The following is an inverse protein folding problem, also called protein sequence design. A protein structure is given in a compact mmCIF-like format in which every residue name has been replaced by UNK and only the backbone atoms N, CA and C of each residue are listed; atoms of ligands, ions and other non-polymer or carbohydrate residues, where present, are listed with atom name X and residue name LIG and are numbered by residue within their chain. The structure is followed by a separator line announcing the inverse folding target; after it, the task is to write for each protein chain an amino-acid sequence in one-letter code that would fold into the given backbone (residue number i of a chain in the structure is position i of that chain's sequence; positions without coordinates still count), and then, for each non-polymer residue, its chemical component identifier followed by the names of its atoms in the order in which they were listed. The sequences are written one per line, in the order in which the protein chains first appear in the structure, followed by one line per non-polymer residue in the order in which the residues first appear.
data_IF_733045907443
#
_entry.id   IF_733045907443
#
_cell.length_a   1.000
_cell.length_b   1.000
_cell.length_c   1.000
_cell.angle_alpha   90.00
_cell.angle_beta   90.00
_cell.angle_gamma   90.00
#
_symmetry.space_group_name_H-M   'P 1'
#
loop_
_entity.id
_entity.type
_entity.pdbx_description
1 polymer ?
#
# COMPACT_ATOMS: atom_id res chain seq x y z
N UNK A 1 -18.04 31.04 -48.39
CA UNK A 1 -17.32 31.30 -47.29
C UNK A 1 -17.58 31.49 -45.66
N UNK A 2 -19.13 31.13 -45.86
CA UNK A 2 -19.74 31.16 -44.78
C UNK A 2 -19.79 29.37 -44.04
N UNK A 3 -19.61 28.67 -44.90
CA UNK A 3 -19.90 26.43 -44.91
C UNK A 3 -18.12 26.53 -44.01
N UNK A 4 -16.83 27.34 -44.43
CA UNK A 4 -15.91 26.56 -43.69
C UNK A 4 -15.31 27.00 -42.49
N UNK A 5 -15.95 28.29 -42.06
CA UNK A 5 -15.90 28.53 -40.80
C UNK A 5 -16.96 27.45 -39.74
N UNK A 6 -18.06 27.41 -40.24
CA UNK A 6 -18.84 26.48 -39.29
C UNK A 6 -18.25 25.02 -39.30
N UNK A 7 -17.39 24.48 -40.38
CA UNK A 7 -17.20 23.31 -40.35
C UNK A 7 -15.36 23.34 -39.24
N UNK A 8 -14.88 24.36 -39.47
CA UNK A 8 -13.19 24.47 -38.43
C UNK A 8 -14.10 24.38 -37.28
N UNK A 9 -15.28 25.04 -36.98
CA UNK A 9 -15.65 25.02 -35.47
C UNK A 9 -15.91 24.13 -35.02
N UNK A 10 -17.10 23.26 -35.48
CA UNK A 10 -16.86 22.11 -35.24
C UNK A 10 -15.97 21.01 -34.18
N UNK A 11 -15.17 20.99 -35.95
CA UNK A 11 -13.48 20.30 -35.69
C UNK A 11 -12.95 20.58 -34.37
N UNK A 12 -12.54 21.93 -34.00
CA UNK A 12 -12.26 22.30 -32.45
C UNK A 12 -13.04 22.20 -31.74
N UNK A 13 -14.43 22.38 -31.79
CA UNK A 13 -15.09 21.20 -30.77
C UNK A 13 -14.95 20.22 -29.97
N UNK A 14 -14.76 19.21 -30.78
CA UNK A 14 -14.61 17.93 -31.03
C UNK A 14 -13.13 17.65 -30.63
N UNK A 15 -12.09 18.42 -30.86
CA UNK A 15 -10.94 18.19 -30.53
C UNK A 15 -10.80 18.52 -28.73
N UNK A 16 -11.67 19.43 -27.93
CA UNK A 16 -11.46 19.74 -26.83
C UNK A 16 -12.32 18.92 -26.12
N UNK A 17 -13.07 18.26 -26.78
CA UNK A 17 -13.80 16.79 -25.54
C UNK A 17 -13.27 15.72 -25.86
N UNK A 18 -12.05 15.72 -26.30
CA UNK A 18 -11.12 14.65 -26.39
C UNK A 18 -10.02 14.75 -25.18
N UNK A 19 -9.58 15.79 -24.89
CA UNK A 19 -8.25 16.50 -23.98
C UNK A 19 -8.78 16.24 -22.59
N UNK A 20 -9.91 16.18 -22.24
CA UNK A 20 -10.68 16.06 -21.26
C UNK A 20 -10.51 14.83 -20.32
N UNK A 21 -10.06 13.25 -20.98
CA UNK A 21 -9.92 12.56 -20.21
C UNK A 21 -8.52 12.12 -19.40
N UNK A 22 -8.63 13.40 -18.26
CA UNK A 22 -7.38 13.52 -17.34
C UNK A 22 -7.91 11.77 -16.17
N UNK A 23 -7.54 11.08 -16.33
CA UNK A 23 -7.66 10.13 -15.51
C UNK A 23 -7.16 10.42 -14.36
N UNK A 24 -8.01 10.54 -13.17
CA UNK A 24 -7.26 10.74 -11.92
C UNK A 24 -6.39 9.51 -11.50
N UNK A 25 -4.82 8.94 -11.27
CA UNK A 25 -4.32 7.95 -11.07
C UNK A 25 -4.74 7.57 -10.10
N UNK A 26 -5.51 6.46 -10.04
CA UNK A 26 -5.92 5.75 -9.22
C UNK A 26 -4.79 5.23 -8.59
N UNK A 27 -4.82 5.31 -6.89
CA UNK A 27 -3.75 4.74 -6.00
C UNK A 27 -3.96 3.21 -6.33
N UNK A 28 -3.38 2.33 -6.82
CA UNK A 28 -3.14 0.65 -7.08
C UNK A 28 -3.52 -0.06 -5.64
N UNK A 29 -4.12 -0.26 -5.00
CA UNK A 29 -4.27 -0.88 -4.07
C UNK A 29 -4.55 -2.62 -4.46
N UNK A 30 -3.41 -3.19 -4.09
CA UNK A 30 -3.35 -5.24 -4.06
C UNK A 30 -4.01 -5.18 -2.55
N UNK A 31 -5.02 -6.33 -2.82
CA UNK A 31 -5.57 -7.35 -1.93
C UNK A 31 -5.67 -8.61 -2.28
N UNK A 32 -5.34 -9.62 -0.74
CA UNK A 32 -5.14 -11.03 -1.11
C UNK A 32 -5.77 -11.19 0.44
N UNK A 33 -5.85 -12.48 -0.06
CA UNK A 33 -6.53 -12.88 1.64
C UNK A 33 -5.96 -13.84 1.63
N UNK A 34 -5.51 -14.47 3.31
CA UNK A 34 -4.88 -16.27 3.28
C UNK A 34 -5.55 -16.86 4.57
N UNK A 35 -6.12 -17.57 4.04
CA UNK A 35 -6.96 -18.92 4.98
C UNK A 35 -5.95 -19.35 5.99
N UNK A 36 -6.29 -19.29 7.43
CA UNK A 36 -5.90 -20.52 7.91
C UNK A 36 -6.18 -21.58 8.39
N UNK A 37 -5.53 -22.67 9.06
CA UNK A 37 -6.63 -23.92 8.99
C UNK A 37 -7.42 -23.81 9.95
N UNK A 38 -7.26 -23.12 10.84
CA UNK A 38 -8.26 -22.80 12.23
C UNK A 38 -9.88 -21.75 11.54
N UNK A 39 -9.65 -21.68 10.34
CA UNK A 39 -10.93 -21.22 9.54
C UNK A 39 -10.43 -19.95 9.74
N UNK A 40 -9.46 -19.30 10.63
CA UNK A 40 -9.40 -17.73 10.98
C UNK A 40 -8.36 -17.17 9.10
N UNK A 41 -8.34 -15.85 8.87
CA UNK A 41 -7.68 -15.56 7.95
C UNK A 41 -7.39 -13.62 7.79
N UNK A 42 -5.83 -13.76 7.25
CA UNK A 42 -5.81 -12.27 6.96
C UNK A 42 -5.75 -11.79 5.49
N UNK A 43 -6.43 -10.35 5.92
CA UNK A 43 -6.64 -9.47 4.69
C UNK A 43 -5.52 -8.88 4.82
N UNK A 44 -4.62 -9.01 3.27
CA UNK A 44 -3.61 -8.04 3.14
C UNK A 44 -3.59 -7.08 2.09
N UNK A 45 -3.13 -5.86 2.50
CA UNK A 45 -3.46 -5.08 1.68
C UNK A 45 -2.40 -3.80 1.34
N UNK A 46 -1.79 -3.76 0.24
CA UNK A 46 -1.06 -2.75 -0.32
C UNK A 46 -1.53 -1.36 -1.03
N UNK A 47 -1.17 -0.40 0.07
CA UNK A 47 -1.38 0.81 -0.50
C UNK A 47 -0.07 1.59 -0.64
N UNK A 48 0.07 2.56 -2.18
CA UNK A 48 1.31 2.79 -2.49
C UNK A 48 0.92 4.26 -2.37
N UNK A 49 1.62 5.42 -1.59
CA UNK A 49 1.61 6.35 -1.54
C UNK A 49 2.31 7.41 -2.63
N UNK A 50 0.96 8.43 -3.00
CA UNK A 50 1.82 9.29 -4.07
C UNK A 50 3.25 10.06 -3.81
N UNK A 51 4.01 9.34 -4.86
CA UNK A 51 5.65 10.51 -4.92
C UNK A 51 5.72 10.89 -5.90
N UNK A 52 6.22 12.68 -5.74
CA UNK A 52 6.63 13.05 -7.11
C UNK A 52 7.69 12.58 -7.38
N UNK A 53 7.83 11.87 -8.82
CA UNK A 53 9.00 11.58 -9.72
C UNK A 53 9.85 12.46 -9.78
N UNK A 54 10.70 12.61 -9.04
CA UNK A 54 12.02 13.55 -9.05
C UNK A 54 12.89 12.88 -10.34
N UNK A 55 13.20 13.98 -11.48
CA UNK A 55 14.23 13.00 -12.73
C UNK A 55 15.26 13.01 -12.77
N UNK A 56 15.81 12.48 -10.92
CA UNK A 56 17.45 11.91 -10.58
C UNK A 56 17.67 10.51 -10.54
N UNK A 57 18.67 10.04 -10.79
CA UNK A 57 19.45 8.81 -11.37
C UNK A 57 18.55 7.93 -9.82
N UNK A 58 18.25 8.00 -8.99
CA UNK A 58 17.66 7.28 -8.06
C UNK A 58 16.05 8.40 -7.73
N UNK A 59 14.76 7.18 -7.83
CA UNK A 59 13.78 7.11 -7.60
C UNK A 59 13.59 6.78 -6.17
N UNK A 60 12.38 7.72 -5.43
CA UNK A 60 11.95 7.48 -3.99
C UNK A 60 10.33 6.73 -4.33
N UNK A 61 10.21 5.81 -3.60
CA UNK A 61 8.45 5.34 -3.48
C UNK A 61 8.47 4.55 -1.68
N UNK A 62 6.96 5.21 -1.47
CA UNK A 62 6.54 4.94 -0.48
C UNK A 62 5.49 3.98 0.08
N UNK A 63 5.21 3.56 0.71
CA UNK A 63 3.72 3.03 0.91
C UNK A 63 3.32 2.19 1.99
N UNK A 64 2.10 1.63 2.34
CA UNK A 64 2.06 0.98 3.74
C UNK A 64 1.48 -0.34 3.39
N UNK A 65 2.01 -1.40 4.05
CA UNK A 65 1.43 -2.77 3.83
C UNK A 65 0.88 -3.45 5.33
N UNK A 66 -0.81 -3.61 4.83
CA UNK A 66 -1.49 -3.71 6.47
C UNK A 66 -1.99 -5.31 6.16
N UNK A 67 -1.92 -5.95 7.31
CA UNK A 67 -2.45 -6.88 7.57
C UNK A 67 -3.68 -7.15 8.62
N UNK A 68 -5.04 -6.98 7.77
CA UNK A 68 -6.27 -7.51 9.00
C UNK A 68 -6.11 -9.01 9.45
N UNK A 69 -6.23 -9.23 10.50
CA UNK A 69 -6.38 -10.59 11.43
C UNK A 69 -8.15 -10.71 11.73
N UNK A 70 -8.31 -11.82 10.88
CA UNK A 70 -10.31 -11.77 10.89
C UNK A 70 -10.29 -13.40 11.32
N UNK A 71 -11.14 -13.62 12.40
CA UNK A 71 -11.45 -14.73 12.96
C UNK A 71 -12.35 -15.78 12.21
N UNK A 72 -12.68 -16.61 12.68
CA UNK A 72 -13.29 -17.56 11.79
C UNK A 72 -14.85 -17.29 11.76
N UNK A 73 -15.25 -16.55 12.60
CA UNK A 73 -16.76 -15.88 12.69
C UNK A 73 -16.64 -14.19 11.59
N UNK A 74 -15.69 -13.95 10.74
CA UNK A 74 -15.25 -13.03 10.29
C UNK A 74 -15.54 -11.76 10.68
N UNK A 75 -15.14 -11.78 11.93
CA UNK A 75 -14.68 -10.39 13.01
C UNK A 75 -13.38 -10.50 12.65
N UNK A 76 -13.38 -8.33 12.32
CA UNK A 76 -11.35 -8.42 12.49
C UNK A 76 -11.20 -8.19 13.89
N UNK A 77 -10.06 -8.71 14.37
CA UNK A 77 -9.72 -8.59 15.59
C UNK A 77 -8.73 -7.83 16.02
N UNK A 78 -7.71 -7.34 14.81
CA UNK A 78 -6.39 -6.54 14.63
C UNK A 78 -6.51 -6.32 13.53
N UNK A 79 -5.10 -4.76 13.64
CA UNK A 79 -4.60 -4.90 12.22
C UNK A 79 -3.22 -4.72 12.12
N UNK A 80 -2.16 -5.18 11.67
CA UNK A 80 -0.57 -4.71 11.88
C UNK A 80 -0.34 -4.15 10.36
N UNK A 81 -0.13 -2.77 10.41
CA UNK A 81 0.28 -2.17 8.93
C UNK A 81 2.14 -2.06 9.66
N UNK A 82 2.88 -1.92 7.97
CA UNK A 82 4.14 -1.35 8.17
C UNK A 82 3.97 -0.53 7.14
N UNK A 83 4.34 0.70 7.63
CA UNK A 83 4.62 2.01 6.40
C UNK A 83 6.43 1.88 6.32
N UNK A 84 6.95 1.49 4.37
CA UNK A 84 8.05 1.93 4.16
C UNK A 84 8.28 2.94 3.43
N UNK A 85 9.73 3.04 3.51
CA UNK A 85 10.08 4.27 2.40
C UNK A 85 11.34 3.42 2.16
N UNK A 86 11.35 3.93 0.52
CA UNK A 86 12.43 3.54 -0.17
C UNK A 86 12.93 4.25 -1.56
N UNK A 87 14.39 3.68 -1.76
CA UNK A 87 15.09 4.21 -2.59
C UNK A 87 15.32 3.43 -3.84
N UNK A 88 15.01 3.89 -5.44
CA UNK A 88 14.90 2.16 -6.44
C UNK A 88 15.75 3.09 -7.58
N UNK A 89 16.77 2.80 -8.17
CA UNK A 89 17.57 3.15 -9.67
C UNK A 89 17.05 2.36 -10.75
N UNK A 90 16.59 1.32 -10.47
CA UNK A 90 15.89 0.26 -11.49
C UNK A 90 16.94 -0.86 -11.81
N UNK A 91 18.25 -1.15 -11.06
CA UNK A 91 18.76 -1.84 -10.68
C UNK A 91 18.70 -2.72 -9.23
N UNK A 92 18.37 -2.05 -8.38
CA UNK A 92 18.39 -2.08 -6.82
C UNK A 92 17.36 -1.01 -6.37
N UNK A 93 17.16 -1.69 -4.98
CA UNK A 93 16.50 -1.25 -4.28
C UNK A 93 16.84 -0.74 -2.85
N UNK A 94 16.38 -0.44 -1.62
CA UNK A 94 16.42 0.04 -0.45
C UNK A 94 15.55 0.25 0.20
N UNK A 95 15.75 -0.15 1.48
CA UNK A 95 14.62 0.15 2.57
C UNK A 95 15.21 1.37 3.61
N UNK A 96 14.82 2.71 3.02
CA UNK A 96 15.66 3.71 4.26
C UNK A 96 14.69 4.36 5.45
N UNK A 97 13.02 3.87 5.61
CA UNK A 97 12.99 4.47 6.49
C UNK A 97 11.60 2.75 6.94
N UNK A 98 11.37 2.62 7.90
CA UNK A 98 10.65 1.70 8.25
C UNK A 98 9.84 2.52 9.59
N UNK A 99 8.47 1.97 9.49
CA UNK A 99 7.72 2.68 10.75
C UNK A 99 6.39 1.99 10.60
N UNK A 100 5.83 1.62 11.86
CA UNK A 100 4.67 0.08 12.19
C UNK A 100 3.46 1.18 12.97
N UNK A 101 1.87 0.59 12.79
CA UNK A 101 0.80 0.98 12.74
C UNK A 101 0.18 -0.09 13.06
N UNK A 102 -0.97 0.11 14.12
CA UNK A 102 -1.76 -0.72 14.74
C UNK A 102 -3.08 -0.62 15.43
N UNK A 103 -3.94 -1.24 15.02
CA UNK A 103 -5.68 -0.84 15.82
C UNK A 103 -5.97 -2.37 16.17
N UNK A 104 -6.87 -2.58 17.47
CA UNK A 104 -7.12 -3.20 18.17
C UNK A 104 -8.76 -3.28 18.15
N UNK A 105 -9.73 -4.11 17.39
CA UNK A 105 -11.35 -4.11 17.58
C UNK A 105 -12.05 -4.32 18.04
N UNK A 106 -11.22 -5.66 18.98
CA UNK A 106 -12.25 -6.43 20.27
C UNK A 106 -11.04 -5.94 21.30
N UNK A 107 -12.02 -6.20 22.51
CA UNK A 107 -11.60 -6.59 23.75
C UNK A 107 -10.86 -7.33 24.28
N UNK A 108 -11.33 -8.18 23.91
CA UNK A 108 -10.54 -9.73 24.16
C UNK A 108 -8.99 -9.44 23.53
N UNK A 109 -8.69 -8.42 22.82
CA UNK A 109 -7.25 -8.00 22.40
C UNK A 109 -6.72 -6.77 22.51
N UNK A 110 -5.01 -6.76 22.73
CA UNK A 110 -4.37 -5.86 23.26
C UNK A 110 -2.92 -6.07 22.23
N UNK A 111 -2.59 -4.63 22.48
CA UNK A 111 -1.22 -4.40 21.89
C UNK A 111 0.00 -4.44 23.16
N UNK A 112 1.08 -5.38 22.53
CA UNK A 112 1.73 -5.09 23.95
C UNK A 112 2.67 -4.64 23.35
N UNK A 113 3.58 -4.49 22.74
CA UNK A 113 4.80 -4.09 21.69
C UNK A 113 4.71 -4.18 19.81
N UNK A 114 6.00 -3.37 19.78
CA UNK A 114 5.83 -3.46 18.18
C UNK A 114 7.07 -2.46 18.12
N UNK A 115 7.68 -3.17 16.77
CA UNK A 115 9.11 -2.38 16.41
C UNK A 115 8.73 -2.38 14.72
N UNK A 116 10.04 -1.48 14.18
CA UNK A 116 9.87 -1.29 12.33
C UNK A 116 11.64 -1.87 12.62
N UNK A 117 11.84 -2.14 11.16
CA UNK A 117 13.08 -1.93 10.50
C UNK A 117 13.58 -2.37 9.73
N UNK A 118 14.40 -2.01 8.84
CA UNK A 118 14.43 -2.37 7.33
C UNK A 118 15.76 -2.99 7.45
N UNK A 119 15.95 -3.95 6.11
CA UNK A 119 16.50 -5.02 5.89
C UNK A 119 16.81 -4.80 4.21
N UNK A 120 17.88 -4.42 3.61
CA UNK A 120 18.36 -4.58 2.18
C UNK A 120 17.44 -3.88 1.75
N UNK A 121 16.14 -4.22 0.85
CA UNK A 121 15.12 -3.88 -0.17
C UNK A 121 13.84 -4.04 0.87
N UNK A 122 13.33 -4.22 2.06
CA UNK A 122 12.18 -4.98 2.93
C UNK A 122 12.79 -3.85 4.34
N UNK A 123 10.89 -3.22 4.50
CA UNK A 123 11.04 -2.58 5.61
C UNK A 123 9.84 -4.21 6.27
N UNK A 124 10.28 -4.13 7.73
CA UNK A 124 9.47 -5.09 8.89
C UNK A 124 8.76 -4.56 9.72
N UNK A 125 7.41 -4.45 9.93
CA UNK A 125 6.78 -4.03 11.58
C UNK A 125 6.77 -5.99 11.93
N UNK A 126 7.53 -5.41 13.05
CA UNK A 126 7.17 -6.30 14.18
C UNK A 126 5.81 -6.29 15.45
N UNK A 127 4.85 -6.83 15.92
CA UNK A 127 4.53 -6.53 16.81
C UNK A 127 4.22 -8.13 17.37
N UNK A 128 3.60 -7.66 18.96
CA UNK A 128 3.13 -9.01 19.75
C UNK A 128 1.73 -8.50 20.32
N UNK A 129 0.91 -8.95 20.09
CA UNK A 129 -0.56 -9.03 21.07
C UNK A 129 -1.08 -9.70 21.35
N UNK A 130 -1.61 -9.48 22.30
CA UNK A 130 -2.60 -10.37 23.47
C UNK A 130 -3.60 -11.10 23.42
N UNK A 131 -4.07 -12.03 23.32
CA UNK A 131 -5.18 -12.66 23.29
C UNK A 131 -5.55 -13.34 24.80
N UNK A 132 -6.43 -12.53 25.69
CA UNK A 132 -6.74 -12.68 27.00
C UNK A 132 -5.72 -12.69 28.14
N UNK A 133 -5.07 -14.32 27.88
CA UNK A 133 -3.73 -14.13 28.69
C UNK A 133 -1.99 -14.85 27.66
N UNK A 134 -2.86 -15.45 26.73
CA UNK A 134 -2.28 -15.89 25.54
C UNK A 134 -1.50 -14.91 24.57
N UNK A 135 0.09 -14.71 24.17
CA UNK A 135 0.73 -14.20 23.11
C UNK A 135 0.60 -14.40 22.06
N UNK A 136 0.35 -13.49 20.43
CA UNK A 136 0.37 -13.58 19.13
C UNK A 136 1.24 -12.77 18.83
N UNK A 137 2.62 -13.30 18.44
CA UNK A 137 3.41 -12.80 17.23
C UNK A 137 2.39 -12.49 16.10
N UNK A 138 2.88 -11.15 15.87
CA UNK A 138 2.85 -10.89 14.71
C UNK A 138 3.67 -9.74 13.73
N UNK A 139 3.76 -10.35 11.82
CA UNK A 139 4.64 -9.69 12.05
C UNK A 139 4.54 -9.25 10.18
N UNK A 140 4.38 -8.47 9.18
CA UNK A 140 4.42 -7.75 8.32
C UNK A 140 5.56 -6.80 7.67
N UNK A 141 5.89 -7.35 6.12
CA UNK A 141 6.75 -6.90 5.50
C UNK A 141 6.67 -6.74 4.26
N UNK A 142 6.69 -5.53 4.06
CA UNK A 142 6.54 -4.89 2.51
C UNK A 142 8.13 -4.67 1.69
N UNK A 143 8.30 -5.27 0.53
CA UNK A 143 9.08 -5.07 -0.18
C UNK A 143 9.27 -3.75 -1.49
N UNK A 144 10.33 -3.47 -2.04
CA UNK A 144 10.36 -2.76 -3.19
C UNK A 144 11.28 -3.27 -4.17
N UNK A 145 11.12 -3.69 -5.59
CA UNK A 145 11.67 -4.18 -6.48
C UNK A 145 12.83 -2.90 -6.85
N UNK A 146 13.88 -3.41 -7.75
CA UNK A 146 14.47 -2.38 -8.21
C UNK A 146 13.73 -1.98 -9.00
N UNK A 147 12.99 -1.92 -9.84
CA UNK A 147 11.20 -1.29 -10.71
C UNK A 147 10.89 0.13 -10.08
N UNK A 148 10.83 -0.39 -8.30
CA UNK A 148 10.18 0.46 -7.65
C UNK A 148 8.62 0.03 -7.40
N UNK A 149 8.28 -1.60 -7.59
CA UNK A 149 6.96 -1.83 -7.54
C UNK A 149 7.27 -2.27 -5.70
N UNK A 150 6.04 -2.21 -5.46
CA UNK A 150 5.64 -2.86 -3.76
C UNK A 150 5.13 -4.07 -3.48
N UNK A 151 5.87 -5.02 -2.86
CA UNK A 151 5.07 -6.06 -2.42
C UNK A 151 4.75 -6.81 -1.20
#
# INVERSE_FOLDING_TARGET
MKTLKSTLALILLAAILVSSFCFPACAASAQSITYLEDGSYYITTITVFPSAQNGRAASSISGQKTRDYYSSSHEKLYSLSVIGHFTYTGNTATATNADYDYSVQVSTWSFVRGSASCTGASATASATFRHLTATAPASVTLTCSADGKLS
#
